data_IF_497694466076
#
_entry.id   IF_497694466076
#
_cell.length_a   1.000
_cell.length_b   1.000
_cell.length_c   1.000
_cell.angle_alpha   90.00
_cell.angle_beta   90.00
_cell.angle_gamma   90.00
#
_symmetry.space_group_name_H-M   'P 1'
#
loop_
_entity.id
_entity.type
_entity.pdbx_description
1 polymer ?
#
# COMPACT_ATOMS: atom_id res chain seq x y z
N UNK A 1 -1.61 17.70 13.34
CA UNK A 1 -0.63 18.26 13.43
C UNK A 1 -0.38 17.90 11.46
N UNK A 2 0.63 17.82 11.04
CA UNK A 2 1.21 16.86 9.67
C UNK A 2 1.73 16.16 9.22
N UNK A 3 1.09 15.10 10.75
CA UNK A 3 0.81 13.56 11.02
C UNK A 3 -0.32 13.29 11.29
N UNK A 4 -1.40 14.23 11.12
CA UNK A 4 -2.85 13.77 11.65
C UNK A 4 -2.85 13.88 12.72
N UNK A 5 -1.80 14.12 13.86
CA UNK A 5 -2.14 14.21 15.28
C UNK A 5 -3.16 15.03 15.82
N UNK A 6 -4.09 14.69 16.75
CA UNK A 6 -4.94 15.62 17.38
C UNK A 6 -4.46 16.60 18.08
N UNK A 7 -3.94 17.85 17.76
CA UNK A 7 -3.37 18.53 19.18
C UNK A 7 -3.96 19.45 19.91
N UNK A 8 -5.04 19.88 19.71
CA UNK A 8 -6.23 20.63 20.04
C UNK A 8 -7.69 20.00 19.46
N UNK A 9 -8.25 20.27 20.98
CA UNK A 9 -9.81 20.06 20.62
C UNK A 9 -10.54 21.19 21.08
N UNK A 10 -11.75 21.82 20.15
CA UNK A 10 -11.98 23.02 20.53
C UNK A 10 -13.79 22.87 20.46
N UNK A 11 -14.54 23.61 21.60
CA UNK A 11 -16.28 23.97 21.32
C UNK A 11 -17.09 24.03 19.63
N UNK A 12 -17.79 24.25 19.52
CA UNK A 12 -18.51 24.87 18.22
C UNK A 12 -18.27 26.37 18.38
N UNK A 13 -18.19 26.63 19.36
CA UNK A 13 -17.83 28.40 19.93
C UNK A 13 -16.33 28.60 19.17
N UNK A 14 -15.57 27.64 18.95
CA UNK A 14 -14.27 27.83 19.42
C UNK A 14 -12.99 28.04 20.15
N UNK A 15 -14.00 27.86 21.72
CA UNK A 15 -13.36 27.42 22.94
C UNK A 15 -12.55 26.66 22.85
N UNK A 16 -11.06 26.22 23.37
CA UNK A 16 -10.24 25.67 23.53
C UNK A 16 -11.18 24.19 24.91
N UNK A 17 -10.88 23.36 24.59
CA UNK A 17 -11.52 21.98 25.36
C UNK A 17 -10.34 21.20 25.92
N UNK A 18 -9.12 20.84 25.05
CA UNK A 18 -8.12 20.19 25.31
C UNK A 18 -7.31 20.25 24.29
N UNK A 19 -5.81 20.26 24.86
CA UNK A 19 -5.03 20.59 24.47
C UNK A 19 -3.60 19.36 24.83
N UNK A 20 -3.04 18.50 23.92
CA UNK A 20 -2.02 17.51 24.17
C UNK A 20 -1.10 17.89 23.03
N UNK A 21 0.00 17.97 23.73
CA UNK A 21 1.40 17.70 23.07
C UNK A 21 1.96 16.23 23.59
N UNK A 22 2.91 15.71 22.44
CA UNK A 22 2.83 14.62 21.99
C UNK A 22 5.00 14.31 21.55
N UNK A 23 5.59 13.60 22.72
CA UNK A 23 6.55 13.04 22.41
C UNK A 23 6.63 12.42 20.98
N UNK A 24 7.61 12.06 20.15
CA UNK A 24 8.05 11.69 18.45
C UNK A 24 7.56 10.52 18.27
N UNK A 25 7.32 9.68 19.61
CA UNK A 25 6.55 8.06 19.00
C UNK A 25 5.48 8.33 19.67
N UNK A 26 4.42 8.96 20.19
CA UNK A 26 3.00 9.42 20.34
C UNK A 26 2.41 9.22 22.02
N UNK A 27 3.99 9.31 22.85
CA UNK A 27 3.67 9.64 24.08
C UNK A 27 3.16 11.00 24.68
N UNK A 28 1.94 11.11 25.43
CA UNK A 28 1.58 12.26 25.51
C UNK A 28 2.63 12.99 26.58
N UNK A 29 2.92 14.47 25.99
CA UNK A 29 3.53 15.20 27.02
C UNK A 29 2.51 15.79 28.06
N UNK A 30 2.45 15.84 29.34
CA UNK A 30 2.36 16.17 30.46
C UNK A 30 2.37 17.74 30.41
N UNK A 31 1.93 18.62 30.12
CA UNK A 31 2.05 19.99 30.01
C UNK A 31 1.60 20.77 31.45
N UNK A 32 2.44 21.12 31.89
CA UNK A 32 2.05 21.55 33.81
C UNK A 32 0.71 23.17 33.52
N UNK A 33 0.33 22.90 32.69
CA UNK A 33 -0.80 24.37 32.22
C UNK A 33 -1.93 23.44 33.76
N UNK A 34 -2.46 23.02 34.84
CA UNK A 34 -3.48 22.10 35.20
C UNK A 34 -4.60 23.00 34.97
N UNK A 35 -4.73 23.96 34.22
CA UNK A 35 -6.37 24.51 33.18
C UNK A 35 -6.59 23.63 31.96
N UNK A 36 -5.94 22.83 31.32
CA UNK A 36 -6.23 22.31 30.50
C UNK A 36 -6.44 20.61 30.18
N UNK A 37 -6.47 19.84 31.17
CA UNK A 37 -6.97 18.62 31.88
C UNK A 37 -8.45 18.64 32.10
N UNK A 38 -9.44 19.10 31.17
CA UNK A 38 -10.97 19.10 31.74
C UNK A 38 -11.50 18.03 31.35
N UNK A 39 -10.84 17.26 30.67
CA UNK A 39 -11.03 15.91 30.40
C UNK A 39 -10.38 15.23 29.35
N UNK A 40 -9.41 14.12 30.19
CA UNK A 40 -8.15 13.45 29.58
C UNK A 40 -9.64 12.86 28.08
N UNK A 41 -10.18 12.61 28.64
CA UNK A 41 -11.11 11.22 27.74
C UNK A 41 -11.91 12.15 26.49
N UNK A 42 -12.10 13.02 26.72
CA UNK A 42 -13.07 13.76 25.79
C UNK A 42 -12.60 13.21 24.33
N UNK A 43 -11.54 13.91 23.70
CA UNK A 43 -11.63 12.74 22.51
C UNK A 43 -10.35 11.49 22.67
N UNK A 44 -11.15 10.32 22.25
CA UNK A 44 -10.62 9.43 22.30
C UNK A 44 -9.54 9.19 21.06
N UNK A 45 -9.48 9.80 19.88
CA UNK A 45 -8.56 9.55 18.79
C UNK A 45 -7.27 10.89 18.94
N UNK A 46 -6.29 10.41 19.29
CA UNK A 46 -5.08 11.00 20.04
C UNK A 46 -3.90 11.34 18.68
N UNK A 47 -3.05 10.54 18.90
CA UNK A 47 -1.60 10.59 17.88
C UNK A 47 -1.62 9.93 16.44
N UNK A 48 -1.68 10.79 15.42
CA UNK A 48 -2.02 10.31 14.40
C UNK A 48 -3.38 9.91 14.09
N UNK A 49 -4.27 10.50 14.87
CA UNK A 49 -5.78 10.09 14.45
C UNK A 49 -6.37 9.23 14.93
N UNK A 50 -5.20 7.99 15.76
CA UNK A 50 -5.88 6.61 16.04
C UNK A 50 -6.73 7.12 17.77
N UNK A 51 -6.74 5.97 18.35
CA UNK A 51 -8.05 5.70 19.20
C UNK A 51 -6.80 5.44 20.39
N UNK A 52 -6.85 6.07 21.46
CA UNK A 52 -6.04 6.17 22.84
C UNK A 52 -7.05 5.04 23.81
N UNK A 53 -6.39 3.50 23.76
CA UNK A 53 -7.08 2.83 24.72
C UNK A 53 -6.35 2.72 26.00
N UNK A 54 -6.80 3.54 26.85
CA UNK A 54 -6.36 3.65 28.60
C UNK A 54 -6.91 2.67 29.17
N UNK A 55 -7.34 1.63 28.91
CA UNK A 55 -8.07 0.67 29.42
C UNK A 55 -7.01 -0.08 30.30
N UNK A 56 -7.18 -0.35 31.63
CA UNK A 56 -6.62 -0.98 32.81
C UNK A 56 -4.73 -0.36 32.44
N UNK A 57 -4.80 0.60 32.58
CA UNK A 57 -3.25 1.68 31.94
C UNK A 57 -2.40 0.68 30.73
N UNK A 58 -3.22 0.41 30.08
CA UNK A 58 -2.02 0.09 29.01
C UNK A 58 -1.58 1.09 27.57
N UNK A 59 -2.34 2.37 28.01
CA UNK A 59 -2.19 3.43 27.42
C UNK A 59 -1.53 3.19 25.44
N UNK A 60 -2.27 2.70 24.80
CA UNK A 60 -1.66 2.25 24.02
C UNK A 60 -2.97 2.98 22.61
N UNK A 61 -2.30 3.12 21.34
CA UNK A 61 -2.60 3.72 20.12
C UNK A 61 -3.48 2.17 19.25
N UNK A 62 -4.76 1.92 18.83
CA UNK A 62 -5.29 0.63 18.09
C UNK A 62 -5.44 1.55 16.60
N UNK A 63 -4.56 0.77 16.04
CA UNK A 63 -3.52 0.95 14.64
C UNK A 63 -4.06 -0.37 13.76
N UNK A 64 -5.19 -0.47 14.08
CA UNK A 64 -6.59 -2.03 13.60
C UNK A 64 -5.37 -3.58 13.91
N UNK A 65 -3.96 -3.67 13.28
CA UNK A 65 -3.62 -4.66 12.92
C UNK A 65 -2.56 -5.10 14.16
N UNK A 66 -2.38 -3.82 14.89
CA UNK A 66 -0.96 -4.43 15.88
C UNK A 66 -1.74 -2.88 16.43
N UNK A 67 -1.65 -3.18 17.98
CA UNK A 67 -1.52 -1.85 19.48
C UNK A 67 -0.07 -1.23 19.26
N UNK A 68 -0.43 0.14 19.09
CA UNK A 68 1.27 1.04 18.94
C UNK A 68 1.26 1.35 20.82
N UNK A 69 2.37 0.82 21.27
CA UNK A 69 3.11 1.46 22.86
C UNK A 69 3.52 2.54 22.79
N UNK A 70 3.19 4.05 22.78
CA UNK A 70 4.10 4.72 22.62
C UNK A 70 5.06 5.37 23.67
N UNK A 71 4.89 4.87 24.42
CA UNK A 71 6.24 4.75 25.70
C UNK A 71 7.43 3.71 25.30
N UNK A 72 7.12 2.33 25.00
CA UNK A 72 7.92 1.81 24.60
C UNK A 72 8.23 1.86 23.15
N UNK A 73 7.94 2.78 22.32
CA UNK A 73 8.29 2.83 20.89
C UNK A 73 8.47 1.66 19.96
N UNK A 74 7.06 1.00 20.34
CA UNK A 74 7.10 -0.26 19.71
C UNK A 74 5.98 -0.66 19.41
N UNK A 75 5.56 -1.88 18.56
CA UNK A 75 4.23 -2.60 18.37
C UNK A 75 4.10 -3.50 19.65
N UNK A 76 3.20 -3.98 19.85
CA UNK A 76 2.55 -4.79 21.15
C UNK A 76 2.87 -6.35 20.55
N UNK A 77 2.69 -6.78 19.02
CA UNK A 77 2.96 -8.06 18.75
C UNK A 77 4.22 -7.86 17.35
N UNK A 78 4.74 -9.07 16.89
CA UNK A 78 5.35 -9.18 15.39
C UNK A 78 4.37 -8.81 14.40
N UNK A 79 5.52 -8.05 13.82
CA UNK A 79 4.55 -7.34 12.89
C UNK A 79 4.49 -8.53 11.73
N UNK A 80 3.12 -8.66 11.07
CA UNK A 80 3.34 -9.89 10.30
C UNK A 80 3.87 -9.95 9.19
N UNK A 81 4.62 -8.75 9.01
CA UNK A 81 5.19 -8.99 7.32
C UNK A 81 6.87 -8.78 8.04
N UNK A 82 7.21 -8.65 9.86
CA UNK A 82 8.56 -8.70 9.73
C UNK A 82 10.09 -9.89 9.06
N UNK A 83 9.65 -10.92 8.65
CA UNK A 83 10.16 -11.40 7.54
C UNK A 83 11.24 -10.50 6.45
N UNK A 84 10.09 -9.79 5.84
CA UNK A 84 10.29 -8.45 4.88
C UNK A 84 11.79 -7.91 5.37
N UNK A 85 11.68 -7.44 6.65
CA UNK A 85 12.88 -6.33 7.01
C UNK A 85 13.44 -7.15 8.21
N UNK A 86 14.76 -8.27 7.73
CA UNK A 86 15.74 -8.87 8.68
C UNK A 86 16.15 -7.44 9.32
N UNK A 87 16.60 -6.47 8.60
CA UNK A 87 17.59 -5.04 9.36
C UNK A 87 16.65 -4.33 10.42
N UNK A 88 15.37 -4.20 10.24
CA UNK A 88 14.43 -4.22 11.54
C UNK A 88 13.94 -4.85 12.41
N UNK A 89 13.68 -4.59 13.52
CA UNK A 89 12.83 -5.09 14.74
C UNK A 89 11.75 -5.26 14.04
N UNK A 90 10.97 -6.49 13.98
CA UNK A 90 9.39 -6.98 14.08
C UNK A 90 8.71 -6.23 14.88
N UNK A 91 9.10 -5.51 16.07
CA UNK A 91 8.49 -4.44 16.55
C UNK A 91 8.63 -2.93 16.16
N UNK A 92 9.24 -2.80 15.62
CA UNK A 92 10.09 -1.41 15.31
C UNK A 92 8.61 -0.67 14.88
N UNK A 93 7.88 0.46 15.61
CA UNK A 93 7.21 1.46 14.49
C UNK A 93 7.73 2.56 13.87
N UNK A 94 7.23 2.73 12.57
CA UNK A 94 7.95 3.63 11.42
C UNK A 94 9.22 3.43 11.11
N UNK A 95 9.93 1.95 11.56
CA UNK A 95 11.66 2.00 11.26
C UNK A 95 11.99 3.27 12.00
N UNK A 96 11.79 3.64 13.57
CA UNK A 96 12.52 4.53 14.17
C UNK A 96 12.29 6.32 13.96
N UNK A 97 11.10 6.08 12.99
CA UNK A 97 11.40 7.49 12.17
C UNK A 97 9.99 7.85 12.53
N UNK A 98 8.99 8.10 13.93
CA UNK A 98 7.93 8.37 13.74
C UNK A 98 7.48 9.88 13.78
N UNK A 99 8.45 10.58 13.38
CA UNK A 99 8.74 12.16 12.93
C UNK A 99 8.01 12.79 11.56
N UNK A 100 8.75 11.99 10.70
CA UNK A 100 8.31 11.69 9.26
C UNK A 100 7.54 10.58 8.63
N UNK A 101 7.39 9.98 9.55
CA UNK A 101 6.70 8.48 9.21
C UNK A 101 5.51 8.07 10.23
N UNK A 102 4.29 7.88 9.41
CA UNK A 102 3.20 7.11 10.25
C UNK A 102 2.85 6.22 9.29
N UNK A 103 2.14 4.87 10.16
CA UNK A 103 2.30 3.84 10.08
C UNK A 103 0.45 3.73 9.83
N UNK A 104 -0.50 3.85 8.49
CA UNK A 104 -1.46 4.44 8.89
C UNK A 104 -2.60 3.41 9.26
N UNK A 105 -2.29 1.93 8.76
CA UNK A 105 -3.09 1.30 9.48
C UNK A 105 -2.54 -0.59 9.37
N UNK A 106 -1.11 -0.29 8.52
CA UNK A 106 -0.39 -1.40 8.26
C UNK A 106 -0.58 -2.25 6.70
N UNK A 107 -1.23 -0.92 5.92
CA UNK A 107 -1.99 -1.40 4.73
C UNK A 107 -1.77 -0.19 3.17
N UNK A 108 -1.45 -0.31 2.70
CA UNK A 108 -1.53 0.45 1.46
C UNK A 108 -3.11 0.23 -0.08
N UNK A 109 -3.30 1.35 0.14
CA UNK A 109 -4.41 1.63 -1.04
C UNK A 109 -6.14 1.16 -0.35
N UNK A 110 -7.11 1.76 -1.02
CA UNK A 110 -8.52 1.90 -0.48
C UNK A 110 -9.62 1.21 -1.12
N UNK A 111 -10.65 0.52 -0.13
CA UNK A 111 -11.61 0.21 -0.95
C UNK A 111 -12.84 1.31 -0.61
N UNK A 112 -13.98 1.84 -1.79
CA UNK A 112 -14.55 2.79 -1.23
C UNK A 112 -15.72 1.94 -1.96
N UNK A 113 -16.79 2.23 -0.75
CA UNK A 113 -17.87 1.33 -0.91
C UNK A 113 -19.25 2.21 -1.26
N UNK A 114 -19.86 2.57 -1.94
CA UNK A 114 -20.85 3.28 -2.48
C UNK A 114 -22.02 2.13 -2.48
N UNK A 115 -22.75 2.03 -1.55
CA UNK A 115 -24.24 1.45 -1.47
C UNK A 115 -25.52 1.77 -1.68
N UNK A 116 -25.44 3.22 -2.08
CA UNK A 116 -26.52 3.55 -3.34
C UNK A 116 -26.74 3.27 -4.84
N UNK A 117 -25.18 3.42 -5.19
CA UNK A 117 -25.02 3.10 -6.59
C UNK A 117 -24.08 1.50 -6.44
N UNK A 118 -24.34 0.61 -5.44
CA UNK A 118 -23.79 -0.49 -5.66
C UNK A 118 -22.55 -1.12 -6.26
N UNK A 119 -21.41 -0.14 -5.89
CA UNK A 119 -19.90 0.33 -6.62
C UNK A 119 -19.29 0.03 -5.23
N UNK A 120 -18.08 -0.41 -5.31
CA UNK A 120 -16.77 -0.52 -4.87
C UNK A 120 -15.69 0.01 -5.74
N UNK A 121 -15.17 0.89 -5.44
CA UNK A 121 -13.85 1.52 -6.05
C UNK A 121 -12.90 1.35 -5.45
N UNK A 122 -11.97 0.55 -6.08
CA UNK A 122 -9.91 0.60 -5.66
C UNK A 122 -9.58 1.64 -5.99
N UNK A 123 -9.12 2.38 -4.77
CA UNK A 123 -8.80 3.54 -5.13
C UNK A 123 -6.74 3.46 -4.66
N UNK A 124 -5.73 3.84 -5.73
CA UNK A 124 -4.66 3.63 -5.38
C UNK A 124 -3.87 4.48 -6.81
N UNK A 125 -2.80 5.18 -6.18
CA UNK A 125 -1.86 6.02 -6.51
C UNK A 125 -0.75 5.10 -7.06
N UNK A 126 0.51 5.46 -8.24
CA UNK A 126 1.33 4.79 -8.09
C UNK A 126 2.53 5.76 -9.23
N UNK A 127 3.43 5.65 -7.94
CA UNK A 127 4.79 6.82 -8.64
C UNK A 127 5.32 5.96 -9.88
N UNK A 128 5.44 6.25 -10.79
CA UNK A 128 6.37 5.50 -12.01
C UNK A 128 8.09 6.36 -11.79
N UNK A 129 8.83 5.16 -11.88
CA UNK A 129 10.08 5.91 -11.90
C UNK A 129 10.08 6.12 -13.28
N UNK A 130 10.54 7.87 -13.50
CA UNK A 130 11.59 7.97 -14.76
C UNK A 130 12.56 8.40 -14.72
N UNK A 131 13.70 8.56 -13.65
CA UNK A 131 14.88 8.81 -13.86
C UNK A 131 15.87 7.52 -14.53
N UNK A 132 16.51 7.69 -14.81
CA UNK A 132 17.58 6.26 -15.24
C UNK A 132 18.48 6.00 -14.19
N UNK A 133 18.83 4.86 -14.33
CA UNK A 133 19.76 4.18 -13.41
C UNK A 133 21.16 3.17 -13.81
N UNK A 134 22.14 3.70 -13.28
CA UNK A 134 23.23 3.21 -13.61
C UNK A 134 23.21 1.71 -12.92
N UNK A 135 23.53 0.37 -13.28
CA UNK A 135 23.75 -0.60 -13.20
C UNK A 135 25.03 -1.45 -13.47
N UNK A 136 25.52 -2.29 -12.76
CA UNK A 136 27.25 -3.03 -13.37
C UNK A 136 26.79 -4.41 -13.72
N UNK A 137 26.59 -4.78 -15.47
CA UNK A 137 26.72 -5.76 -15.89
C UNK A 137 27.59 -6.81 -15.83
N UNK A 138 27.76 -8.65 -15.87
CA UNK A 138 27.91 -9.68 -15.47
C UNK A 138 29.49 -9.24 -15.61
N UNK A 139 30.21 -8.34 -16.87
CA UNK A 139 31.24 -8.32 -17.32
C UNK A 139 31.92 -6.72 -16.60
N UNK A 140 31.27 -6.50 -15.67
CA UNK A 140 31.90 -5.15 -14.49
C UNK A 140 31.46 -3.83 -15.53
N UNK A 141 31.18 -3.62 -16.22
CA UNK A 141 30.74 -2.27 -17.09
C UNK A 141 29.61 -1.82 -16.65
N UNK A 142 29.78 -0.42 -16.68
CA UNK A 142 28.52 0.12 -15.87
C UNK A 142 27.30 0.41 -17.38
N UNK A 143 26.43 0.36 -16.87
CA UNK A 143 24.94 0.61 -18.01
C UNK A 143 24.15 1.22 -17.34
N UNK A 144 23.18 1.70 -18.18
CA UNK A 144 21.89 2.53 -17.96
C UNK A 144 21.06 1.99 -18.25
N UNK A 145 19.82 1.81 -17.47
CA UNK A 145 18.49 1.69 -17.07
C UNK A 145 17.58 2.66 -17.62
N UNK A 146 17.14 2.88 -18.63
CA UNK A 146 16.08 4.25 -18.63
C UNK A 146 14.80 3.87 -18.00
N UNK A 147 13.99 5.33 -17.40
CA UNK A 147 13.39 4.60 -16.76
C UNK A 147 11.68 4.62 -17.30
N UNK A 148 10.74 4.91 -17.28
CA UNK A 148 9.46 5.58 -17.62
C UNK A 148 9.69 6.49 -18.54
N UNK A 149 9.31 6.33 -19.64
CA UNK A 149 8.83 8.00 -20.02
C UNK A 149 6.77 8.16 -20.07
N UNK A 150 6.94 9.62 -20.36
CA UNK A 150 5.62 10.37 -19.98
C UNK A 150 4.70 9.52 -21.04
N UNK A 151 5.28 9.07 -21.80
CA UNK A 151 4.02 7.95 -22.61
C UNK A 151 3.86 6.95 -22.42
N UNK A 152 4.71 6.55 -21.69
CA UNK A 152 4.45 4.94 -20.83
C UNK A 152 3.65 5.71 -19.82
N UNK A 153 3.44 6.58 -19.28
CA UNK A 153 2.80 7.00 -17.55
C UNK A 153 1.22 7.19 -18.58
N UNK A 154 1.12 7.56 -19.59
CA UNK A 154 -0.28 8.15 -20.74
C UNK A 154 -1.16 7.14 -20.20
N UNK A 155 -0.25 5.93 -21.29
CA UNK A 155 -0.90 4.01 -21.11
C UNK A 155 -1.05 3.90 -19.96
N UNK A 156 -0.45 4.02 -18.74
CA UNK A 156 -1.05 3.09 -17.88
C UNK A 156 -2.16 4.12 -17.06
N UNK A 157 -2.00 5.29 -17.48
CA UNK A 157 -3.22 5.84 -16.75
C UNK A 157 -5.07 5.82 -17.77
N UNK A 158 -4.68 5.13 -19.14
CA UNK A 158 -5.87 4.36 -20.00
C UNK A 158 -6.11 2.92 -18.82
N UNK A 159 -5.34 2.20 -18.16
CA UNK A 159 -5.88 1.26 -17.16
C UNK A 159 -7.06 1.05 -16.32
N UNK A 160 -7.69 2.68 -16.17
CA UNK A 160 -8.96 2.16 -15.71
C UNK A 160 -9.94 2.48 -16.84
N UNK A 161 -9.80 2.37 -17.98
CA UNK A 161 -10.68 2.61 -19.05
C UNK A 161 -10.61 0.77 -18.66
N UNK A 162 -9.58 0.14 -19.49
CA UNK A 162 -9.75 -1.02 -19.88
C UNK A 162 -10.15 -2.00 -18.50
N UNK A 163 -9.90 -1.31 -17.59
CA UNK A 163 -10.32 -2.67 -15.97
C UNK A 163 -12.03 -2.06 -15.91
N UNK A 164 -12.33 -0.98 -15.86
CA UNK A 164 -13.90 -0.53 -15.60
C UNK A 164 -15.07 -1.21 -16.78
N UNK A 165 -13.98 -1.35 -18.07
CA UNK A 165 -14.90 -2.09 -19.54
C UNK A 165 -14.90 -3.31 -19.07
N UNK A 166 -14.36 -4.12 -18.57
CA UNK A 166 -14.89 -5.48 -17.86
C UNK A 166 -15.94 -5.85 -17.41
N UNK A 167 -16.42 -4.82 -16.42
CA UNK A 167 -18.06 -4.61 -15.76
C UNK A 167 -17.94 -5.76 -14.75
N UNK A 168 -16.70 -5.83 -13.74
CA UNK A 168 -16.30 -6.85 -13.23
C UNK A 168 -17.93 -6.85 -11.77
N UNK A 169 -18.06 -7.90 -11.30
CA UNK A 169 -19.02 -7.93 -10.21
C UNK A 169 -18.68 -8.94 -9.23
N UNK A 170 -19.02 -8.74 -8.01
CA UNK A 170 -19.05 -9.15 -6.77
C UNK A 170 -19.61 -10.78 -6.74
N UNK A 171 -19.40 -11.91 -6.57
CA UNK A 171 -20.31 -13.03 -7.47
C UNK A 171 -21.07 -13.35 -5.89
N UNK A 172 -20.49 -13.09 -4.72
CA UNK A 172 -21.13 -13.95 -3.29
C UNK A 172 -20.87 -13.22 -2.41
N UNK A 173 -21.17 -13.23 -1.40
CA UNK A 173 -20.93 -12.15 0.34
C UNK A 173 -21.59 -11.28 0.06
N UNK A 174 -21.16 -10.40 1.32
CA UNK A 174 -21.38 -8.84 2.03
C UNK A 174 -21.99 -8.08 0.47
N UNK A 175 -21.25 -8.19 -0.11
CA UNK A 175 -21.48 -7.55 -1.62
C UNK A 175 -21.74 -7.89 -2.76
N UNK A 176 -22.37 -8.77 -2.87
CA UNK A 176 -23.04 -9.63 -3.65
C UNK A 176 -24.01 -8.72 -5.10
N UNK A 177 -23.44 -8.60 -6.35
CA UNK A 177 -24.05 -7.90 -7.57
C UNK A 177 -23.10 -6.44 -7.14
N UNK A 178 -22.38 -6.12 -6.45
CA UNK A 178 -21.77 -4.73 -6.64
C UNK A 178 -20.78 -4.84 -7.95
N UNK A 179 -20.78 -3.79 -8.62
CA UNK A 179 -19.74 -3.53 -9.48
C UNK A 179 -18.32 -3.22 -8.51
N UNK A 180 -17.64 -3.87 -8.99
CA UNK A 180 -16.25 -3.37 -8.82
C UNK A 180 -15.57 -2.09 -9.85
N UNK A 181 -15.03 -1.44 -9.26
CA UNK A 181 -14.54 -0.28 -10.21
C UNK A 181 -12.85 -0.06 -9.63
N UNK A 182 -12.42 0.99 -10.68
CA UNK A 182 -10.58 1.29 -10.58
C UNK A 182 -10.71 2.52 -10.70
N UNK A 183 -9.95 3.40 -9.78
CA UNK A 183 -9.44 4.54 -9.77
C UNK A 183 -7.98 4.66 -9.37
N UNK A 184 -7.33 4.58 -9.90
CA UNK A 184 -5.59 4.11 -10.45
C UNK A 184 -5.35 5.45 -10.92
N UNK A 185 -4.18 5.74 -10.21
CA UNK A 185 -3.32 7.17 -10.94
C UNK A 185 -2.52 6.67 -11.18
N UNK A 186 -1.22 7.32 -12.37
CA UNK A 186 0.17 6.84 -12.63
C UNK A 186 0.45 8.27 -12.71
N UNK A 187 1.45 8.44 -11.63
CA UNK A 187 2.47 9.89 -11.93
C UNK A 187 3.30 9.56 -12.10
N UNK A 188 4.70 10.96 -12.49
CA UNK A 188 6.15 10.93 -12.48
C UNK A 188 6.30 11.13 -11.24
N UNK A 189 6.74 9.74 -10.61
CA UNK A 189 7.89 9.60 -9.19
C UNK A 189 9.49 10.15 -9.19
N UNK A 190 10.17 10.35 -10.67
CA UNK A 190 11.40 11.25 -10.75
C UNK A 190 12.28 9.86 -10.61
N UNK A 191 13.34 10.01 -9.64
CA UNK A 191 14.51 9.25 -9.74
C UNK A 191 14.16 8.72 -8.32
N UNK A 192 13.41 9.16 -7.32
CA UNK A 192 13.04 8.27 -5.64
C UNK A 192 11.84 8.25 -5.45
N UNK A 193 10.99 7.10 -5.68
CA UNK A 193 9.66 6.60 -6.27
C UNK A 193 8.82 6.65 -4.84
N UNK A 194 9.98 5.90 -3.97
CA UNK A 194 9.45 4.93 -2.25
C UNK A 194 9.07 6.41 -1.34
N UNK A 195 9.69 7.42 -1.06
CA UNK A 195 9.47 8.36 -0.39
C UNK A 195 8.59 8.89 -0.87
N UNK A 196 8.22 9.30 -1.87
CA UNK A 196 6.35 10.13 -2.50
C UNK A 196 5.50 9.42 -2.34
N UNK A 197 5.38 7.60 -2.62
CA UNK A 197 4.00 6.72 -2.05
C UNK A 197 4.13 6.38 -0.61
N UNK A 198 4.94 6.82 -0.14
CA UNK A 198 4.92 6.69 1.21
C UNK A 198 4.08 8.39 2.08
N UNK A 199 3.95 9.45 1.33
CA UNK A 199 3.49 9.84 1.48
C UNK A 199 2.13 10.56 1.36
N UNK A 200 1.31 9.33 0.50
CA UNK A 200 0.29 9.83 -0.12
C UNK A 200 -0.84 9.73 0.37
N UNK A 201 -2.29 9.91 0.27
CA UNK A 201 -3.60 10.04 1.23
C UNK A 201 -4.09 9.84 1.11
N UNK A 202 -5.72 8.97 1.66
CA UNK A 202 -6.69 9.36 0.99
C UNK A 202 -7.88 9.12 2.48
N UNK A 203 -8.45 10.00 2.82
CA UNK A 203 -8.85 9.72 4.17
C UNK A 203 -8.18 9.33 5.33
N UNK A 204 -6.75 9.71 5.51
CA UNK A 204 -6.47 9.32 6.43
C UNK A 204 -5.24 7.83 6.26
N UNK A 205 -5.75 6.78 4.69
CA UNK A 205 -5.02 6.20 4.69
C UNK A 205 -4.04 6.16 3.44
N UNK A 206 -3.10 5.56 3.38
CA UNK A 206 -1.93 5.70 2.55
C UNK A 206 -2.68 5.17 1.07
N UNK A 207 -2.82 5.58 -0.07
CA UNK A 207 -2.37 4.98 -1.40
C UNK A 207 -1.67 4.76 -1.86
N UNK A 208 0.10 5.16 -1.94
CA UNK A 208 0.85 5.36 -2.99
C UNK A 208 1.37 4.01 -2.65
N UNK A 209 1.96 3.81 -4.10
CA UNK A 209 2.68 2.63 -4.71
C UNK A 209 3.89 3.02 -5.54
N UNK A 210 4.91 2.51 -6.04
CA UNK A 210 5.59 2.41 -6.98
C UNK A 210 6.02 1.42 -8.13
N UNK A 211 6.33 1.72 -9.13
CA UNK A 211 6.60 1.12 -10.28
C UNK A 211 7.91 1.73 -10.96
N UNK A 212 8.65 0.89 -11.26
CA UNK A 212 9.97 0.75 -11.44
C UNK A 212 10.44 -0.16 -12.42
N UNK A 213 11.17 -0.11 -13.54
CA UNK A 213 11.87 -1.36 -14.59
C UNK A 213 13.36 -1.28 -13.49
N UNK A 214 13.34 -3.13 -13.90
CA UNK A 214 14.55 -4.06 -13.43
C UNK A 214 15.04 -4.41 -14.57
N UNK A 215 16.38 -5.35 -13.81
CA UNK A 215 16.51 -6.49 -14.51
C UNK A 215 17.20 -7.56 -13.56
N UNK A 216 17.62 -8.42 -13.73
CA UNK A 216 18.03 -9.44 -12.83
C UNK A 216 19.95 -8.98 -12.35
N UNK A 217 20.52 -7.87 -13.06
CA UNK A 217 22.06 -7.44 -12.34
C UNK A 217 21.61 -6.44 -11.45
N UNK A 218 20.05 -5.19 -11.65
CA UNK A 218 19.66 -4.61 -10.93
C UNK A 218 19.54 -4.75 -9.74
N UNK A 219 18.25 -5.88 -9.76
CA UNK A 219 18.10 -6.88 -9.00
C UNK A 219 18.01 -8.13 -8.77
N UNK A 220 19.32 -8.16 -7.81
CA UNK A 220 19.67 -9.70 -7.62
C UNK A 220 19.18 -10.76 -7.21
N UNK A 221 17.89 -10.38 -6.14
CA UNK A 221 17.29 -11.66 -5.41
C UNK A 221 15.81 -11.25 -5.64
N UNK A 222 15.40 -11.01 -6.67
CA UNK A 222 14.03 -10.61 -7.13
C UNK A 222 13.28 -11.91 -8.00
N UNK A 223 14.38 -12.44 -8.59
CA UNK A 223 13.79 -14.24 -9.27
C UNK A 223 13.49 -13.75 -10.81
N UNK A 224 14.28 -12.56 -11.13
CA UNK A 224 14.06 -12.12 -12.71
C UNK A 224 15.44 -13.16 -13.84
N UNK A 225 15.38 -14.38 -12.59
CA UNK A 225 16.20 -15.72 -14.08
C UNK A 225 15.24 -16.53 -14.68
N UNK A 226 15.94 -17.11 -15.64
CA UNK A 226 15.13 -17.31 -16.63
C UNK A 226 15.04 -19.37 -16.18
N UNK A 227 13.93 -19.55 -16.23
CA UNK A 227 13.88 -21.22 -15.37
C UNK A 227 13.93 -22.00 -16.54
N UNK A 228 14.59 -23.07 -17.07
CA UNK A 228 13.86 -23.92 -17.80
C UNK A 228 13.21 -25.38 -17.19
N UNK A 229 12.17 -25.38 -18.15
CA UNK A 229 11.35 -26.70 -17.63
C UNK A 229 11.30 -27.99 -18.20
N UNK A 230 11.16 -28.82 -17.80
CA UNK A 230 10.82 -29.92 -18.11
C UNK A 230 10.68 -30.35 -19.89
N UNK A 231 10.05 -29.60 -20.06
CA UNK A 231 9.25 -29.83 -21.63
C UNK A 231 10.45 -29.21 -22.75
N UNK A 232 11.54 -28.44 -22.16
CA UNK A 232 12.86 -27.04 -23.02
C UNK A 232 12.01 -26.35 -22.89
N UNK A 233 11.10 -26.11 -22.91
CA UNK A 233 10.12 -24.25 -22.69
C UNK A 233 10.89 -23.43 -21.52
N UNK A 234 11.31 -22.36 -21.84
CA UNK A 234 11.52 -21.54 -20.44
C UNK A 234 10.78 -20.27 -20.21
N UNK A 235 11.03 -19.65 -19.06
CA UNK A 235 9.90 -18.79 -18.34
C UNK A 235 10.66 -17.79 -17.83
N UNK A 236 10.54 -16.54 -18.04
CA UNK A 236 10.95 -15.10 -17.02
C UNK A 236 9.97 -15.02 -16.42
N UNK A 237 10.08 -14.57 -15.11
CA UNK A 237 9.27 -13.46 -13.89
C UNK A 237 8.93 -12.34 -15.13
N UNK A 238 8.07 -11.71 -15.38
CA UNK A 238 7.58 -10.73 -16.06
C UNK A 238 8.01 -9.10 -15.05
N UNK A 239 7.21 -8.93 -13.79
CA UNK A 239 7.19 -8.25 -12.81
C UNK A 239 7.47 -8.75 -11.18
N UNK A 240 7.87 -8.22 -11.07
CA UNK A 240 7.62 -8.71 -9.03
C UNK A 240 6.83 -7.35 -8.40
N UNK A 241 5.74 -7.85 -7.64
CA UNK A 241 5.18 -6.51 -6.60
C UNK A 241 6.21 -7.19 -5.29
N UNK A 242 6.81 -6.31 -4.70
CA UNK A 242 7.36 -6.49 -2.96
C UNK A 242 6.43 -5.89 -2.60
N UNK A 243 6.43 -6.21 -1.26
CA UNK A 243 5.43 -5.82 -0.08
C UNK A 243 4.16 -5.22 -0.57
N UNK A 244 3.55 -6.16 -1.54
CA UNK A 244 2.32 -5.54 -2.16
C UNK A 244 2.26 -4.01 -2.62
N UNK A 245 3.28 -3.02 -2.60
CA UNK A 245 3.58 -1.77 -2.93
C UNK A 245 4.24 -1.21 -3.54
N UNK A 246 5.91 -2.12 -4.62
CA UNK A 246 6.43 -1.73 -4.97
C UNK A 246 6.53 -2.66 -6.41
N UNK A 247 6.02 -2.30 -7.72
CA UNK A 247 6.29 -2.91 -8.74
C UNK A 247 7.55 -2.84 -9.30
N UNK A 248 8.46 -4.09 -9.53
CA UNK A 248 9.59 -3.67 -10.40
C UNK A 248 9.16 -4.49 -12.01
N UNK A 249 9.29 -3.80 -12.80
CA UNK A 249 8.87 -5.05 -13.99
C UNK A 249 9.94 -5.50 -14.71
N UNK A 250 10.17 -6.57 -15.20
CA UNK A 250 11.34 -6.80 -15.68
C UNK A 250 11.69 -6.91 -17.30
N UNK A 251 12.74 -5.99 -17.61
CA UNK A 251 13.21 -5.67 -18.96
C UNK A 251 14.24 -6.36 -19.29
N UNK A 252 14.62 -7.28 -18.81
CA UNK A 252 16.22 -8.22 -19.31
C UNK A 252 15.82 -8.72 -20.16
N UNK A 253 14.64 -8.94 -20.55
CA UNK A 253 14.24 -10.12 -21.69
C UNK A 253 13.11 -9.42 -22.80
N UNK A 254 13.32 -9.04 -23.77
CA UNK A 254 12.13 -8.19 -24.65
C UNK A 254 10.69 -9.09 -24.55
N UNK A 255 9.71 -8.03 -24.52
CA UNK A 255 8.26 -8.55 -24.26
C UNK A 255 7.62 -8.92 -22.86
N UNK A 256 8.54 -8.35 -21.98
CA UNK A 256 8.33 -8.91 -20.20
C UNK A 256 7.62 -7.86 -19.73
N UNK A 257 7.74 -6.43 -20.25
CA UNK A 257 6.94 -5.07 -19.68
C UNK A 257 5.70 -4.79 -20.66
N UNK A 258 5.04 -5.89 -20.12
CA UNK A 258 3.68 -5.56 -21.40
C UNK A 258 2.08 -5.05 -20.61
N UNK A 259 1.26 -4.23 -20.71
CA UNK A 259 0.16 -3.78 -19.69
C UNK A 259 -0.67 -5.23 -18.96
N UNK A 260 -0.49 -6.49 -19.58
CA UNK A 260 -1.15 -7.52 -18.80
C UNK A 260 -0.38 -7.68 -17.92
N UNK A 261 1.08 -7.95 -17.74
CA UNK A 261 1.83 -8.15 -17.04
C UNK A 261 1.87 -6.79 -15.61
N UNK A 262 1.80 -5.94 -16.39
CA UNK A 262 1.90 -4.48 -15.00
C UNK A 262 0.61 -4.62 -14.53
N UNK A 263 -1.06 -5.00 -15.21
CA UNK A 263 -1.46 -5.00 -14.27
C UNK A 263 -1.76 -6.08 -13.75
N UNK A 264 -1.15 -7.15 -13.84
CA UNK A 264 -1.03 -8.46 -13.01
C UNK A 264 -0.15 -8.42 -11.51
N UNK A 265 0.84 -7.78 -11.77
CA UNK A 265 1.80 -6.83 -10.63
C UNK A 265 0.97 -5.51 -9.99
N UNK A 266 0.00 -5.05 -10.23
CA UNK A 266 -1.16 -4.59 -9.77
C UNK A 266 -1.66 -5.23 -8.85
N UNK A 267 -2.62 -6.07 -9.47
CA UNK A 267 -3.19 -6.57 -8.56
C UNK A 267 -2.50 -7.58 -7.49
N UNK A 268 -1.15 -7.59 -7.44
CA UNK A 268 -0.28 -7.97 -6.36
C UNK A 268 -0.70 -6.79 -5.06
N UNK A 269 -0.36 -5.65 -5.50
CA UNK A 269 -0.75 -4.93 -4.65
C UNK A 269 -1.99 -4.68 -3.81
N UNK A 270 -3.43 -5.24 -4.38
CA UNK A 270 -4.82 -5.28 -3.89
C UNK A 270 -4.22 -6.72 -2.92
N UNK A 271 -3.55 -7.47 -2.81
CA UNK A 271 -3.31 -8.32 -1.81
C UNK A 271 -3.64 -9.89 -2.37
N UNK A 272 -3.58 -9.61 -4.01
CA UNK A 272 -3.83 -11.38 -4.38
C UNK A 272 -2.82 -11.83 -4.20
N UNK A 273 -2.75 -13.46 -4.31
CA UNK A 273 -1.40 -13.82 -4.62
C UNK A 273 -1.91 -15.39 -5.37
N UNK A 274 -0.44 -16.45 -6.13
CA UNK A 274 -0.73 -16.84 -7.30
C UNK A 274 -1.71 -18.27 -6.64
N UNK A 275 -2.52 -18.92 -7.37
CA UNK A 275 -2.95 -20.04 -6.89
C UNK A 275 -2.02 -20.49 -6.18
N UNK A 276 -2.58 -21.49 -5.43
CA UNK A 276 -2.02 -22.71 -4.97
C UNK A 276 -2.40 -24.14 -5.44
N UNK A 277 -1.33 -25.19 -6.23
CA UNK A 277 -1.10 -26.25 -7.11
C UNK A 277 -1.95 -26.02 -8.44
N UNK A 278 -2.09 -26.81 -9.37
CA UNK A 278 -2.05 -27.15 -10.50
C UNK A 278 -3.51 -26.62 -10.77
N UNK A 279 -4.37 -26.00 -9.82
CA UNK A 279 -5.37 -25.26 -10.26
C UNK A 279 -5.81 -24.09 -11.16
N UNK A 280 -6.35 -24.29 -12.88
CA UNK A 280 -6.16 -23.78 -13.70
C UNK A 280 -7.33 -23.10 -13.30
N UNK A 281 -7.41 -21.70 -12.09
CA UNK A 281 -8.48 -21.16 -12.48
C UNK A 281 -8.42 -19.90 -12.89
N UNK A 282 -9.07 -19.92 -13.79
CA UNK A 282 -9.26 -18.27 -14.71
C UNK A 282 -8.84 -16.90 -13.67
N UNK A 283 -8.75 -15.87 -14.19
CA UNK A 283 -8.04 -14.92 -13.51
C UNK A 283 -6.69 -13.92 -14.04
N UNK A 284 -6.33 -12.99 -13.15
CA UNK A 284 -5.21 -12.28 -13.55
C UNK A 284 -3.71 -12.39 -12.82
N UNK A 285 -4.46 -13.92 -11.79
CA UNK A 285 -2.72 -13.92 -11.04
C UNK A 285 -2.65 -15.37 -11.73
N UNK A 286 -3.02 -15.83 -12.88
CA UNK A 286 -1.98 -16.81 -13.59
C UNK A 286 -0.97 -16.26 -14.22
N UNK A 287 -0.38 -17.38 -15.00
CA UNK A 287 0.88 -17.36 -15.06
C UNK A 287 0.81 -18.25 -16.85
N UNK A 288 0.55 -17.61 -18.14
CA UNK A 288 0.91 -16.26 -18.42
C UNK A 288 -0.72 -15.42 -17.34
N UNK A 289 -0.41 -13.97 -17.74
CA UNK A 289 -1.51 -13.49 -16.60
C UNK A 289 -2.73 -13.57 -18.00
N UNK A 290 -3.95 -14.19 -17.15
CA UNK A 290 -5.55 -13.63 -18.19
C UNK A 290 -6.17 -12.11 -17.91
N UNK A 291 -7.02 -11.84 -18.27
CA UNK A 291 -7.90 -10.64 -17.86
C UNK A 291 -8.41 -10.98 -16.62
N UNK A 292 -8.76 -10.50 -15.65
CA UNK A 292 -9.24 -9.93 -14.22
C UNK A 292 -10.68 -10.70 -14.51
N UNK A 293 -11.43 -11.46 -13.53
CA UNK A 293 -12.62 -12.22 -13.26
C UNK A 293 -13.06 -11.86 -12.13
N UNK A 294 -14.59 -12.27 -12.55
CA UNK A 294 -15.26 -12.17 -11.43
C UNK A 294 -14.79 -12.42 -9.43
N UNK A 295 -14.06 -14.01 -10.43
CA UNK A 295 -13.42 -14.55 -8.83
C UNK A 295 -12.30 -13.58 -8.24
N UNK A 296 -11.64 -12.84 -9.28
CA UNK A 296 -10.86 -11.71 -8.82
C UNK A 296 -11.12 -11.05 -7.97
N UNK A 297 -12.51 -10.41 -8.77
CA UNK A 297 -12.74 -9.43 -7.72
C UNK A 297 -13.39 -9.56 -6.53
N UNK A 298 -13.83 -11.07 -6.73
CA UNK A 298 -14.20 -11.47 -4.71
C UNK A 298 -12.91 -11.32 -4.17
N UNK A 299 -12.11 -11.81 -4.92
CA UNK A 299 -10.27 -11.96 -3.84
C UNK A 299 -10.16 -10.09 -3.22
N UNK A 300 -10.39 -9.22 -4.45
CA UNK A 300 -9.95 -7.92 -4.25
C UNK A 300 -10.75 -7.63 -2.70
N UNK A 301 -12.06 -7.84 -2.85
CA UNK A 301 -13.05 -7.20 -1.81
C UNK A 301 -12.76 -8.32 -0.42
N UNK A 302 -12.18 -9.42 -0.49
CA UNK A 302 -12.23 -10.28 0.41
C UNK A 302 -10.53 -9.92 1.09
N UNK A 303 -9.79 -9.17 0.14
CA UNK A 303 -8.54 -9.24 0.43
C UNK A 303 -8.17 -7.93 1.57
N UNK A 304 -7.62 -8.79 2.80
CA UNK A 304 -7.40 -7.96 4.16
C UNK A 304 -6.16 -6.57 4.06
N UNK A 305 -5.74 -6.94 2.76
CA UNK A 305 -4.83 -5.48 2.15
C UNK A 305 -5.31 -4.16 2.26
N UNK A 306 -6.44 -4.13 1.52
CA UNK A 306 -7.05 -2.69 1.55
C UNK A 306 -7.95 -2.48 2.16
N UNK A 307 -8.22 -1.22 3.22
CA UNK A 307 -8.76 -1.24 3.98
C UNK A 307 -10.21 -0.69 3.33
N UNK A 308 -11.51 -0.43 4.20
CA UNK A 308 -12.84 -0.18 3.68
C UNK A 308 -13.43 0.88 4.55
N UNK A 309 -13.87 2.19 3.09
CA UNK A 309 -14.65 3.15 3.54
C UNK A 309 -15.62 3.26 2.90
N UNK A 310 -16.65 3.81 3.77
CA UNK A 310 -17.82 4.01 3.45
C UNK A 310 -17.98 5.33 2.69
N UNK A 311 -18.46 5.51 1.76
CA UNK A 311 -18.91 6.38 0.67
C UNK A 311 -19.84 7.66 1.80
N UNK A 312 -19.72 8.57 1.91
CA UNK A 312 -20.59 9.39 3.13
C UNK A 312 -21.55 9.87 1.76
N UNK A 313 -22.71 9.96 2.57
CA UNK A 313 -23.63 10.36 1.81
C UNK A 313 -23.67 11.83 1.68
#
# INVERSE_FOLDING_TARGET
DHLGTVRETVTSTGAMKQRVNYYPFGGQLVDTLKAMVLSPNFQQYKYNGKEFNNMYGLNTYDYGARQHYPVLARWDRIDPLCEKYYNVSPYAYCANNPVNCVDPDGRDGVKIVDEENKTITVKADYFVRTGDRAYRDSNGNIQTLSGYSSGDINEMNDYNKYLNELNLTIPSGDYEGYSLKFDLTFKDGGTTETIQAASDDYEGHNIGNSISKGNSQLYRNIGFEQVERSDGTTSVVGGVTQENQNIVMNVGYSGLDTKQNRIHEIFHTFGLSHPKGNSVSDGIMNYPPKKPSNNDALKVINSSVLPIINKKK
#
